data_IF_697887117108
#
_entry.id   IF_697887117108
#
_cell.length_a   1.000
_cell.length_b   1.000
_cell.length_c   1.000
_cell.angle_alpha   90.00
_cell.angle_beta   90.00
_cell.angle_gamma   90.00
#
_symmetry.space_group_name_H-M   'P 1'
#
loop_
_entity.id
_entity.type
_entity.pdbx_description
1 polymer ?
#
# COMPACT_ATOMS: atom_id res chain seq x y z
N UNK A 1 -30.53 -13.23 10.48
CA UNK A 1 -29.83 -14.47 11.64
C UNK A 1 -30.76 -15.51 11.17
N UNK A 2 -29.52 -16.50 10.74
CA UNK A 2 -30.26 -17.92 10.08
C UNK A 2 -30.98 -18.58 11.53
N UNK A 3 -31.73 -19.31 11.78
CA UNK A 3 -32.36 -19.94 13.05
C UNK A 3 -31.61 -21.23 13.24
N UNK A 4 -31.28 -21.70 12.52
CA UNK A 4 -30.43 -23.40 12.35
C UNK A 4 -28.58 -22.46 13.34
N UNK A 5 -28.60 -21.65 13.17
CA UNK A 5 -27.13 -21.06 14.09
C UNK A 5 -26.94 -20.50 14.96
N UNK A 6 -28.73 -20.19 15.82
CA UNK A 6 -28.59 -19.60 16.67
C UNK A 6 -28.08 -20.08 18.21
N UNK A 7 -27.65 -21.12 18.20
CA UNK A 7 -26.93 -21.78 19.33
C UNK A 7 -25.73 -22.29 18.86
N UNK A 8 -25.27 -21.86 17.30
CA UNK A 8 -23.42 -22.25 17.10
C UNK A 8 -22.70 -21.71 17.92
N UNK A 9 -21.63 -22.56 18.38
CA UNK A 9 -20.64 -22.24 18.98
C UNK A 9 -19.52 -22.49 17.81
N UNK A 10 -18.66 -21.12 17.59
CA UNK A 10 -17.36 -21.37 16.76
C UNK A 10 -16.03 -21.87 17.61
N UNK A 11 -16.02 -22.67 17.27
CA UNK A 11 -14.79 -23.62 16.99
C UNK A 11 -13.07 -22.46 16.98
N UNK A 12 -13.61 -21.99 15.68
CA UNK A 12 -12.44 -21.39 15.16
C UNK A 12 -12.79 -20.05 14.47
N UNK A 13 -12.34 -19.03 14.12
CA UNK A 13 -13.16 -17.83 13.43
C UNK A 13 -11.92 -17.99 11.87
N UNK A 14 -12.53 -18.71 10.71
CA UNK A 14 -11.85 -19.00 9.91
C UNK A 14 -11.67 -17.86 8.72
N UNK A 15 -10.79 -17.57 7.82
CA UNK A 15 -10.61 -16.83 6.55
C UNK A 15 -10.94 -17.47 5.47
N UNK A 16 -12.26 -17.24 4.63
CA UNK A 16 -12.84 -18.02 3.72
C UNK A 16 -11.96 -17.71 2.60
N UNK A 17 -10.60 -17.03 2.60
CA UNK A 17 -9.89 -16.44 1.48
C UNK A 17 -8.67 -17.38 1.94
N UNK A 18 -7.87 -18.10 0.61
CA UNK A 18 -6.67 -17.95 0.38
C UNK A 18 -5.57 -16.99 -0.51
N UNK A 19 -5.58 -16.11 -0.49
CA UNK A 19 -4.74 -14.93 -1.00
C UNK A 19 -3.11 -15.42 -1.82
N UNK A 20 -2.76 -15.44 -2.65
CA UNK A 20 -1.37 -15.60 -2.57
C UNK A 20 -0.97 -14.42 -2.92
N UNK A 21 -0.16 -13.98 -2.39
CA UNK A 21 0.93 -12.65 -2.04
C UNK A 21 2.43 -13.11 -2.63
N UNK A 22 3.13 -11.96 -2.43
CA UNK A 22 4.95 -11.91 -2.36
C UNK A 22 5.42 -11.39 -1.54
N UNK A 23 6.46 -12.07 -0.94
CA UNK A 23 7.35 -10.97 0.23
C UNK A 23 7.99 -9.65 -0.16
N UNK A 24 7.03 -8.35 -0.35
CA UNK A 24 7.08 -7.47 -0.72
C UNK A 24 8.14 -6.64 -0.25
N UNK A 25 8.51 -6.54 0.89
CA UNK A 25 9.87 -6.65 1.28
C UNK A 25 11.16 -7.20 0.79
N UNK A 26 11.20 -8.19 0.42
CA UNK A 26 12.22 -8.97 -0.14
C UNK A 26 11.89 -8.27 -1.63
N UNK A 27 11.51 -8.55 -2.27
CA UNK A 27 11.71 -8.42 -3.71
C UNK A 27 11.07 -7.09 -4.19
N UNK A 28 10.35 -5.95 -3.61
CA UNK A 28 10.11 -4.83 -4.77
C UNK A 28 10.35 -3.62 -3.61
N UNK A 29 10.71 -2.75 -4.61
CA UNK A 29 10.97 -1.20 -3.93
C UNK A 29 10.00 -0.54 -3.95
N UNK A 30 10.06 0.62 -3.07
CA UNK A 30 8.36 1.76 -2.46
C UNK A 30 7.91 2.07 -4.04
N UNK A 31 8.50 1.56 -5.22
CA UNK A 31 7.42 2.06 -5.53
C UNK A 31 6.65 0.70 -6.60
N UNK A 32 6.75 0.00 -6.26
CA UNK A 32 6.29 -1.67 -6.17
C UNK A 32 6.67 -2.12 -7.70
N UNK A 33 7.54 -1.71 -8.24
CA UNK A 33 8.71 -2.10 -8.77
C UNK A 33 9.48 -3.47 -8.29
N UNK A 34 9.77 -4.32 -9.30
CA UNK A 34 10.87 -5.77 -8.85
C UNK A 34 12.16 -5.17 -8.76
N UNK A 35 12.94 -5.04 -7.60
CA UNK A 35 14.21 -5.09 -7.32
C UNK A 35 14.83 -5.28 -8.24
N UNK A 36 15.63 -4.67 -9.03
CA UNK A 36 16.66 -4.89 -10.44
C UNK A 36 17.57 -5.40 -10.08
N UNK A 37 18.61 -5.49 -9.08
CA UNK A 37 19.54 -6.52 -8.31
C UNK A 37 19.43 -7.47 -7.52
N UNK A 38 17.85 -7.88 -8.13
CA UNK A 38 17.54 -9.77 -7.67
C UNK A 38 18.01 -10.24 -8.75
N UNK A 39 18.74 -11.49 -8.56
CA UNK A 39 19.27 -12.30 -9.82
C UNK A 39 17.67 -12.94 -9.85
N UNK A 40 16.76 -13.04 -9.63
CA UNK A 40 15.28 -13.11 -10.38
C UNK A 40 14.60 -12.21 -11.37
N UNK A 41 15.42 -10.97 -11.43
CA UNK A 41 15.03 -9.93 -12.48
C UNK A 41 15.96 -9.65 -13.32
N UNK A 42 17.18 -10.09 -13.51
CA UNK A 42 18.06 -9.98 -14.51
C UNK A 42 18.06 -10.23 -16.12
N UNK A 43 17.09 -11.81 -15.96
CA UNK A 43 16.29 -11.42 -17.47
C UNK A 43 14.83 -11.22 -18.10
N UNK A 44 14.48 -10.34 -16.67
CA UNK A 44 13.10 -9.69 -17.36
C UNK A 44 13.19 -8.40 -17.22
N UNK A 45 12.39 -8.02 -18.10
CA UNK A 45 12.22 -6.50 -18.26
C UNK A 45 11.94 -5.81 -16.64
N UNK A 46 12.15 -4.19 -16.76
CA UNK A 46 11.43 -4.21 -15.53
C UNK A 46 9.90 -4.05 -15.53
N UNK A 47 9.68 -4.99 -14.02
CA UNK A 47 8.52 -5.05 -13.92
C UNK A 47 8.07 -4.55 -12.63
N UNK A 48 6.21 -4.31 -12.69
CA UNK A 48 5.79 -3.81 -11.55
C UNK A 48 4.78 -4.97 -11.09
N UNK A 49 4.53 -4.93 -9.77
CA UNK A 49 3.16 -5.57 -9.21
C UNK A 49 2.32 -4.65 -8.41
N UNK A 50 0.97 -5.32 -8.76
CA UNK A 50 -0.25 -4.73 -8.02
C UNK A 50 -1.25 -5.31 -7.57
N UNK A 51 -1.81 -4.85 -6.81
CA UNK A 51 -3.07 -5.62 -5.97
C UNK A 51 -2.91 -5.99 -4.82
N UNK A 52 -3.42 -7.38 -5.09
CA UNK A 52 -3.57 -8.27 -3.82
C UNK A 52 -1.83 -9.34 -3.94
N UNK A 53 -1.38 -9.29 -4.63
CA UNK A 53 -0.07 -9.88 -5.05
C UNK A 53 0.88 -9.32 -4.27
N UNK A 54 0.69 -7.75 -3.78
CA UNK A 54 1.77 -7.13 -3.38
C UNK A 54 1.83 -7.33 -1.69
N UNK A 55 0.39 -8.34 -1.07
CA UNK A 55 0.23 -7.92 0.19
C UNK A 55 -0.60 -7.05 0.56
N UNK A 56 -0.90 -6.08 -0.35
CA UNK A 56 -2.42 -5.16 -0.24
C UNK A 56 -3.50 -5.89 -0.04
N UNK A 57 -4.42 -5.84 0.88
CA UNK A 57 -5.63 -6.09 1.18
C UNK A 57 -6.97 -5.23 0.75
N UNK A 58 -7.96 -5.57 0.27
CA UNK A 58 -8.90 -4.88 0.16
C UNK A 58 -9.12 -4.21 -1.53
N UNK A 59 -10.12 -3.92 -1.71
CA UNK A 59 -10.67 -3.33 -3.21
C UNK A 59 -10.13 -1.81 -3.68
N UNK A 60 -10.32 -0.81 -2.11
CA UNK A 60 -9.59 0.46 -2.57
C UNK A 60 -8.42 0.17 -2.41
N UNK A 61 -7.43 -1.10 -2.01
CA UNK A 61 -6.06 -1.08 -1.82
C UNK A 61 -5.39 -1.41 -3.58
N UNK A 62 -6.11 -2.49 -3.83
CA UNK A 62 -5.61 -2.77 -4.92
C UNK A 62 -6.48 -1.70 -6.45
N UNK A 63 -7.00 -1.31 -6.15
CA UNK A 63 -7.27 -0.17 -7.26
C UNK A 63 -6.00 1.22 -7.12
N UNK A 64 -6.03 1.17 -5.93
CA UNK A 64 -5.06 2.24 -5.50
C UNK A 64 -3.35 1.90 -5.49
N UNK A 65 -3.33 0.55 -5.79
CA UNK A 65 -1.81 -0.13 -6.06
C UNK A 65 -1.52 -0.28 -7.52
N UNK A 66 -2.32 -0.55 -8.26
CA UNK A 66 -3.42 -0.67 -9.52
C UNK A 66 -2.64 0.51 -10.12
N UNK A 67 -3.11 1.88 -9.62
CA UNK A 67 -2.90 3.39 -10.36
C UNK A 67 -1.66 3.72 -10.05
N UNK A 68 -0.70 3.27 -8.63
CA UNK A 68 0.35 3.82 -7.89
C UNK A 68 1.70 3.17 -8.81
N UNK A 69 1.14 1.68 -9.24
CA UNK A 69 2.15 1.16 -9.79
C UNK A 69 2.24 1.18 -11.75
N UNK A 70 1.27 1.66 -12.48
CA UNK A 70 1.13 2.35 -13.14
C UNK A 70 1.96 3.02 -12.98
N UNK A 71 1.35 4.66 -12.54
CA UNK A 71 1.98 5.98 -12.40
C UNK A 71 3.74 5.50 -12.67
N UNK A 72 4.24 5.10 -11.38
CA UNK A 72 5.81 5.20 -11.35
C UNK A 72 6.28 4.11 -12.48
N UNK A 73 5.58 3.58 -13.15
CA UNK A 73 6.26 2.69 -14.15
C UNK A 73 6.61 4.01 -15.63
N UNK A 74 5.27 4.56 -15.70
CA UNK A 74 4.99 5.22 -16.84
C UNK A 74 5.81 6.66 -16.61
N UNK A 75 6.49 7.05 -15.28
CA UNK A 75 7.71 8.01 -15.18
C UNK A 75 8.74 7.46 -15.06
N UNK A 76 8.83 5.98 -14.84
CA UNK A 76 10.26 5.77 -15.06
C UNK A 76 10.75 5.71 -16.78
N UNK A 77 9.46 5.25 -17.26
CA UNK A 77 10.11 5.07 -18.94
C UNK A 77 10.18 6.25 -19.82
N UNK A 78 8.82 6.84 -19.33
CA UNK A 78 8.94 8.35 -20.14
C UNK A 78 10.14 9.59 -19.88
N UNK A 79 10.47 9.70 -18.37
CA UNK A 79 11.38 10.10 -17.75
C UNK A 79 12.77 9.74 -16.76
N UNK A 80 12.60 8.21 -16.61
CA UNK A 80 13.85 7.64 -16.26
C UNK A 80 14.03 8.19 -15.01
N UNK A 81 12.90 7.85 -14.11
CA UNK A 81 12.78 8.35 -12.57
C UNK A 81 11.66 7.71 -12.10
N UNK A 82 11.28 7.08 -10.87
CA UNK A 82 10.38 7.01 -10.25
C UNK A 82 9.56 8.60 -9.67
N UNK A 83 8.43 8.88 -8.93
CA UNK A 83 7.67 9.46 -8.50
C UNK A 83 6.87 9.37 -7.83
N UNK A 84 7.17 8.80 -6.22
CA UNK A 84 6.34 8.38 -5.37
C UNK A 84 5.72 9.09 -4.20
N UNK A 85 4.59 8.63 -3.96
CA UNK A 85 3.53 9.55 -3.23
C UNK A 85 4.42 9.83 -2.04
N UNK A 86 3.84 10.70 -1.02
CA UNK A 86 4.38 11.61 -0.29
C UNK A 86 4.13 10.16 0.62
N UNK A 87 4.71 10.32 2.20
CA UNK A 87 4.42 9.35 3.11
C UNK A 87 3.41 9.71 3.72
N UNK A 88 3.39 10.81 3.86
CA UNK A 88 1.92 11.44 4.66
C UNK A 88 0.73 11.09 4.10
N UNK A 89 0.40 10.68 2.55
CA UNK A 89 -0.27 10.14 1.90
C UNK A 89 -1.17 8.65 2.52
N UNK A 90 -2.18 8.23 2.62
CA UNK A 90 -2.53 7.00 2.69
C UNK A 90 -2.29 5.97 1.50
N UNK A 91 -1.80 6.47 0.13
CA UNK A 91 -1.52 5.35 -0.67
C UNK A 91 0.65 5.35 0.08
N UNK A 92 0.45 6.18 -0.15
CA UNK A 92 2.48 6.43 0.20
C UNK A 92 2.28 5.80 1.41
N UNK A 93 1.95 5.85 2.78
CA UNK A 93 2.50 5.43 3.89
C UNK A 93 2.06 3.80 3.62
N UNK A 94 0.95 3.15 2.95
CA UNK A 94 0.83 1.96 3.13
C UNK A 94 1.90 1.28 1.73
N UNK A 95 2.13 1.81 0.68
CA UNK A 95 3.65 1.63 -0.08
C UNK A 95 4.54 1.13 0.64
N UNK A 96 4.96 2.77 1.63
CA UNK A 96 6.03 1.98 2.21
C UNK A 96 5.90 0.95 3.30
N UNK A 97 5.21 0.64 4.24
CA UNK A 97 5.10 -0.28 4.89
C UNK A 97 4.69 -1.61 4.25
N UNK A 98 4.45 -1.64 2.94
CA UNK A 98 4.37 -2.93 1.81
C UNK A 98 5.40 -3.43 1.81
N UNK A 99 6.97 -2.47 2.04
CA UNK A 99 7.89 -2.52 1.31
C UNK A 99 9.15 -2.84 2.59
N UNK A 100 8.28 -2.35 3.84
CA UNK A 100 9.91 -2.21 5.06
C UNK A 100 10.12 -3.35 5.59
N UNK A 101 10.70 -3.75 5.86
CA UNK A 101 11.89 -4.54 6.32
C UNK A 101 10.80 -5.54 7.45
N UNK A 102 10.27 -6.91 7.26
CA UNK A 102 9.96 -7.51 8.35
C UNK A 102 9.64 -8.71 8.05
N UNK A 103 9.89 -9.56 9.18
CA UNK A 103 10.75 -11.22 8.97
C UNK A 103 9.17 -12.23 9.17
N UNK A 104 8.00 -11.58 9.81
CA UNK A 104 6.77 -11.73 9.52
C UNK A 104 5.89 -10.73 8.87
N UNK A 105 6.02 -10.44 7.71
CA UNK A 105 5.12 -9.92 6.69
C UNK A 105 4.18 -10.61 5.95
N UNK A 106 3.07 -9.71 6.77
CA UNK A 106 1.67 -10.25 6.55
C UNK A 106 0.37 -9.01 5.56
N UNK A 107 0.11 -9.83 4.71
CA UNK A 107 -1.13 -8.80 4.28
C UNK A 107 -1.85 -8.05 5.06
N UNK A 108 -1.82 -6.63 4.73
CA UNK A 108 -2.70 -6.04 5.06
C UNK A 108 -4.03 -4.89 4.80
N UNK A 109 -4.33 -4.22 5.11
CA UNK A 109 -5.10 -2.87 4.78
C UNK A 109 -4.72 -1.48 5.13
N UNK A 110 -5.28 -0.55 4.15
CA UNK A 110 -4.86 0.69 5.07
C UNK A 110 -5.53 0.69 6.35
N UNK A 111 -4.84 1.40 7.21
CA UNK A 111 -5.46 1.64 8.48
C UNK A 111 -5.05 3.34 8.89
N UNK A 112 -5.39 4.00 9.73
CA UNK A 112 -4.72 5.25 10.02
C UNK A 112 -3.45 5.33 10.84
N UNK A 113 -3.47 4.05 11.46
CA UNK A 113 -1.87 3.80 12.37
C UNK A 113 -0.52 3.94 11.85
N UNK A 114 -0.73 3.39 10.32
CA UNK A 114 0.51 3.62 9.06
C UNK A 114 0.81 5.31 8.86
N UNK A 115 -0.07 6.04 8.92
CA UNK A 115 -0.01 7.12 8.52
C UNK A 115 1.80 8.09 9.75
N UNK A 116 2.36 8.76 9.86
CA UNK A 116 3.29 9.26 10.38
C UNK A 116 2.39 9.99 11.03
N UNK A 117 3.29 9.56 12.72
CA UNK A 117 2.84 10.07 14.04
C UNK A 117 3.15 11.19 14.00
N UNK A 118 2.35 11.44 14.68
CA UNK A 118 1.57 13.42 14.96
C UNK A 118 2.10 13.59 16.41
N UNK A 119 2.88 13.97 17.00
CA UNK A 119 2.64 14.31 18.30
C UNK A 119 1.72 15.27 18.53
N UNK A 120 1.05 15.10 20.39
CA UNK A 120 -0.25 15.83 20.64
C UNK A 120 -1.83 15.80 19.98
N UNK A 121 -1.74 15.15 18.99
CA UNK A 121 -3.06 14.98 18.92
C UNK A 121 -3.92 14.39 19.68
N UNK A 122 -5.01 15.01 20.11
CA UNK A 122 -6.24 14.39 20.82
C UNK A 122 -6.71 13.20 20.16
N UNK A 123 -7.21 12.03 20.88
CA UNK A 123 -7.78 11.17 20.65
C UNK A 123 -9.50 11.39 19.71
N UNK A 124 -10.15 12.18 20.20
CA UNK A 124 -11.34 13.19 19.76
C UNK A 124 -11.26 13.73 18.49
N UNK A 125 -9.94 13.52 18.03
CA UNK A 125 -10.68 14.64 16.24
C UNK A 125 -9.45 14.06 15.60
N UNK A 126 -8.38 12.79 15.99
CA UNK A 126 -7.17 12.39 15.44
C UNK A 126 -7.50 11.84 13.90
N UNK A 127 -8.32 11.23 13.79
CA UNK A 127 -8.72 11.05 12.19
C UNK A 127 -9.01 11.62 11.70
N UNK A 128 -9.70 12.49 11.49
CA UNK A 128 -9.88 13.60 10.89
C UNK A 128 -8.97 14.73 10.75
N UNK A 129 -7.54 14.72 11.36
CA UNK A 129 -6.57 15.82 11.02
C UNK A 129 -5.70 15.12 10.00
N UNK A 130 -5.66 13.30 10.57
CA UNK A 130 -4.90 12.43 9.51
C UNK A 130 -5.37 12.50 8.57
N UNK A 131 -6.77 12.58 8.23
CA UNK A 131 -7.16 12.30 6.86
C UNK A 131 -6.92 13.63 5.81
N UNK A 132 -7.11 15.07 6.73
CA UNK A 132 -6.85 15.80 5.86
C UNK A 132 -5.78 16.43 5.68
N UNK A 133 -4.61 15.79 6.06
CA UNK A 133 -3.25 16.12 6.71
C UNK A 133 -2.84 15.29 5.52
N UNK A 134 -3.66 13.94 5.12
CA UNK A 134 -2.86 12.92 3.97
C UNK A 134 -3.71 13.56 2.87
N UNK A 135 -4.92 14.21 2.56
CA UNK A 135 -5.49 15.26 1.22
C UNK A 135 -4.56 16.13 0.97
N UNK A 136 -3.98 16.99 2.01
CA UNK A 136 -3.12 17.68 1.64
C UNK A 136 -2.00 17.57 0.95
N UNK A 137 -1.70 16.72 1.59
CA UNK A 137 -0.18 15.83 1.05
C UNK A 137 -0.12 15.84 -0.35
N UNK A 138 -1.02 15.34 -1.21
CA UNK A 138 -1.19 14.77 -2.14
C UNK A 138 -1.79 15.92 -3.04
N UNK A 139 -2.33 17.03 -2.57
CA UNK A 139 -2.84 18.21 -3.12
C UNK A 139 -1.51 19.04 -3.39
N UNK A 140 -0.45 18.95 -2.70
CA UNK A 140 0.49 19.48 -3.02
C UNK A 140 1.82 18.51 -3.61
N UNK A 141 1.32 17.61 -3.62
CA UNK A 141 2.27 16.45 -4.30
C UNK A 141 2.08 16.89 -6.09
N UNK A 142 0.47 16.83 -6.19
CA UNK A 142 -0.08 17.17 -7.71
C UNK A 142 0.47 18.59 -8.07
N UNK A 143 0.27 19.44 -6.95
CA UNK A 143 0.34 20.82 -7.68
C UNK A 143 1.75 21.23 -7.79
N UNK A 144 2.76 20.60 -7.30
CA UNK A 144 3.92 20.82 -7.64
C UNK A 144 4.46 20.36 -9.09
N UNK A 145 3.60 19.19 -9.99
CA UNK A 145 3.63 18.68 -10.75
C UNK A 145 3.18 19.36 -12.03
N UNK A 146 2.44 20.10 -11.52
CA UNK A 146 0.99 21.02 -12.66
C UNK A 146 2.08 22.19 -13.08
N UNK A 147 2.97 22.47 -12.18
CA UNK A 147 4.26 23.70 -12.21
C UNK A 147 5.20 23.65 -12.96
N UNK A 148 5.47 22.43 -13.51
CA UNK A 148 6.62 22.11 -14.37
C UNK A 148 6.59 21.72 -15.81
#
# INVERSE_FOLDING_TARGET
MVPALRNAKFARLGCMHRNTFIESPKFLDATLRLRPELDCAKDIPPTWFAGQITGSEGYTEAVATGWYAAWNMAQTILHGHSDPLPEESCIGSLMNRLVEENEDFQPMNFNFGLLPHHEGLKKKNKKEILAERAERAVREWIAARNMA
#
